data_IF_594835174702
#
_entry.id   IF_594835174702
#
_cell.length_a   1.000
_cell.length_b   1.000
_cell.length_c   1.000
_cell.angle_alpha   90.00
_cell.angle_beta   90.00
_cell.angle_gamma   90.00
#
_symmetry.space_group_name_H-M   'P 1'
#
loop_
_entity.id
_entity.type
_entity.pdbx_description
1 polymer ?
#
# COMPACT_ATOMS: atom_id res chain seq x y z
N UNK A 1 8.93 -3.84 -11.88
CA UNK A 1 7.47 -2.81 -12.02
C UNK A 1 7.57 -1.86 -12.97
N UNK A 2 7.21 -1.13 -13.43
CA UNK A 2 7.39 0.17 -14.36
C UNK A 2 7.70 1.25 -12.77
N UNK A 3 8.89 2.57 -13.38
CA UNK A 3 9.01 3.27 -12.77
C UNK A 3 7.87 4.11 -12.47
N UNK A 4 7.10 4.90 -13.51
CA UNK A 4 5.74 5.37 -13.77
C UNK A 4 4.75 4.59 -12.59
N UNK A 5 4.75 3.34 -11.93
CA UNK A 5 3.79 2.70 -11.74
C UNK A 5 4.41 3.20 -10.09
N UNK A 6 5.62 2.77 -9.46
CA UNK A 6 6.17 3.35 -8.16
C UNK A 6 6.11 4.60 -7.85
N UNK A 7 6.11 5.47 -9.06
CA UNK A 7 6.00 6.73 -8.85
C UNK A 7 4.14 6.90 -8.24
N UNK A 8 3.26 6.44 -9.03
CA UNK A 8 1.92 6.58 -8.50
C UNK A 8 1.57 6.10 -7.64
N UNK A 9 2.31 4.34 -7.13
CA UNK A 9 2.13 4.05 -5.92
C UNK A 9 2.34 4.64 -4.36
N UNK A 10 3.79 5.45 -4.29
CA UNK A 10 4.41 6.48 -3.70
C UNK A 10 3.55 7.91 -3.38
N UNK A 11 2.98 8.26 -4.38
CA UNK A 11 2.30 9.56 -4.61
C UNK A 11 1.06 9.17 -3.58
N UNK A 12 -0.18 8.13 -3.63
CA UNK A 12 -0.96 7.65 -3.12
C UNK A 12 -1.17 7.62 -1.91
N UNK A 13 0.36 7.02 -1.81
CA UNK A 13 1.09 6.67 -0.10
C UNK A 13 0.84 7.45 0.60
N UNK A 14 1.97 8.61 0.18
CA UNK A 14 2.05 9.70 0.96
C UNK A 14 0.81 10.74 1.12
N UNK A 15 -0.48 10.34 0.10
CA UNK A 15 -1.38 11.55 0.40
C UNK A 15 -2.32 10.68 1.35
N UNK A 16 -2.76 9.32 1.39
CA UNK A 16 -2.83 8.30 2.26
C UNK A 16 -2.74 8.50 4.12
N UNK A 17 -1.40 8.95 4.15
CA UNK A 17 -0.46 8.38 4.97
C UNK A 17 -0.45 9.83 5.27
N UNK A 18 -0.51 10.84 4.86
CA UNK A 18 -0.64 12.54 5.54
C UNK A 18 -2.07 12.59 6.17
N UNK A 19 -3.17 12.13 5.29
CA UNK A 19 -4.69 12.16 6.17
C UNK A 19 -4.50 11.52 7.50
N UNK A 20 -4.03 10.46 7.19
CA UNK A 20 -3.98 8.86 8.03
C UNK A 20 -3.55 9.78 9.70
N UNK A 21 -2.47 10.65 9.66
CA UNK A 21 -1.46 10.84 10.27
C UNK A 21 -2.24 12.59 10.87
N UNK A 22 -3.18 13.21 9.90
CA UNK A 22 -3.68 14.57 10.23
C UNK A 22 -5.03 14.72 10.60
N UNK A 23 -6.32 13.23 10.38
CA UNK A 23 -7.00 12.91 11.22
C UNK A 23 -7.09 12.55 12.42
N UNK A 24 -5.82 12.30 13.29
CA UNK A 24 -5.38 11.89 14.54
C UNK A 24 -5.20 10.66 14.90
N UNK A 25 -5.66 9.34 13.67
CA UNK A 25 -5.71 7.90 13.90
C UNK A 25 -4.33 7.39 13.74
N UNK A 26 -3.39 8.26 13.79
CA UNK A 26 -2.11 7.83 13.29
C UNK A 26 -2.06 6.67 11.86
N UNK A 27 -0.16 6.78 11.55
CA UNK A 27 -0.26 5.67 10.75
C UNK A 27 0.13 4.43 10.63
N UNK A 28 -0.70 3.96 11.60
CA UNK A 28 0.01 2.49 12.44
C UNK A 28 -0.04 1.03 11.34
N UNK A 29 0.22 -0.16 11.56
CA UNK A 29 0.38 -0.97 10.69
C UNK A 29 -0.90 -1.49 10.33
N UNK A 30 -2.00 -1.42 11.07
CA UNK A 30 -3.05 -1.95 11.07
C UNK A 30 -4.27 -0.82 9.78
N UNK A 31 -3.50 0.21 10.22
CA UNK A 31 -4.16 1.46 8.86
C UNK A 31 -3.57 1.08 7.34
N UNK A 32 -2.32 0.99 7.91
CA UNK A 32 -1.39 0.78 6.07
C UNK A 32 -1.74 -0.22 5.77
N UNK A 33 -2.10 -1.67 6.58
CA UNK A 33 -2.32 -2.90 5.62
C UNK A 33 -3.92 -3.08 5.52
N UNK A 34 -5.00 -2.08 5.83
CA UNK A 34 -6.10 -1.81 5.45
C UNK A 34 -6.21 -0.95 3.81
N UNK A 35 -4.92 -0.13 3.97
CA UNK A 35 -4.71 1.09 2.58
C UNK A 35 -4.07 0.02 1.95
N UNK A 36 -2.83 -0.62 2.77
CA UNK A 36 -2.21 -1.98 0.88
C UNK A 36 -3.29 -2.81 0.29
N UNK A 37 -3.87 -2.92 0.93
CA UNK A 37 -4.73 -4.49 0.38
C UNK A 37 -5.88 -3.66 -0.47
N UNK A 38 -6.68 -2.75 -0.01
CA UNK A 38 -7.34 -2.06 -0.84
C UNK A 38 -6.89 -1.04 -2.09
N UNK A 39 -5.54 -0.51 -2.29
CA UNK A 39 -5.28 0.01 -3.06
C UNK A 39 -4.60 -0.62 -4.33
N UNK A 40 -4.25 -1.86 -4.00
CA UNK A 40 -3.61 -2.87 -4.49
C UNK A 40 -4.72 -3.22 -5.46
N UNK A 41 -5.99 -4.16 -5.12
CA UNK A 41 -7.08 -4.52 -5.38
C UNK A 41 -7.86 -3.70 -6.25
N UNK A 42 -7.92 -1.97 -6.27
CA UNK A 42 -8.54 -0.72 -6.86
C UNK A 42 -7.46 -1.02 -8.36
N UNK A 43 -6.08 -1.05 -8.12
CA UNK A 43 -5.15 -0.79 -9.45
C UNK A 43 -5.26 -2.30 -9.56
N UNK A 44 -5.67 -3.42 -9.91
CA UNK A 44 -5.51 -4.54 -10.32
C UNK A 44 -7.39 -3.90 -11.23
N UNK A 45 -8.18 -4.08 -10.46
CA UNK A 45 -9.71 -3.37 -10.69
C UNK A 45 -9.53 -2.59 -11.94
N UNK A 46 -9.50 -1.40 -11.73
CA UNK A 46 -8.50 -0.48 -12.52
C UNK A 46 -7.67 -0.72 -13.85
N UNK A 47 -7.13 -1.81 -14.00
CA UNK A 47 -6.41 -2.01 -15.23
C UNK A 47 -4.60 -1.12 -15.13
N UNK A 48 -4.50 -0.53 -13.75
CA UNK A 48 -2.99 0.35 -13.32
C UNK A 48 -2.34 -0.87 -13.30
N UNK A 49 -2.89 -1.82 -12.30
CA UNK A 49 -1.97 -2.58 -11.61
C UNK A 49 -2.58 -4.28 -12.64
N UNK A 50 -1.39 -5.17 -13.11
CA UNK A 50 -1.42 -6.16 -13.52
C UNK A 50 -1.70 -7.45 -12.31
N UNK A 51 -2.03 -8.56 -11.94
CA UNK A 51 -2.40 -9.75 -11.27
C UNK A 51 -0.78 -9.59 -11.05
N UNK A 52 0.14 -10.20 -11.56
CA UNK A 52 1.56 -10.94 -12.06
C UNK A 52 2.32 -9.54 -10.91
N UNK A 53 2.27 -8.43 -11.02
CA UNK A 53 2.39 -7.05 -10.54
C UNK A 53 2.03 -6.75 -9.25
N UNK A 54 1.16 -7.70 -8.60
CA UNK A 54 0.51 -7.27 -7.46
C UNK A 54 1.34 -7.51 -6.38
N UNK A 55 2.15 -8.76 -6.52
CA UNK A 55 3.31 -8.93 -5.49
C UNK A 55 4.24 -7.75 -5.45
N UNK A 56 4.79 -7.53 -6.25
CA UNK A 56 5.72 -6.97 -6.56
C UNK A 56 5.31 -5.41 -5.96
N UNK A 57 4.31 -4.81 -6.25
CA UNK A 57 3.63 -3.22 -5.78
C UNK A 57 3.26 -3.89 -4.36
N UNK A 58 3.05 -4.60 -3.93
CA UNK A 58 2.37 -4.70 -2.09
C UNK A 58 4.27 -4.73 -1.44
N UNK A 59 5.19 -5.26 -2.04
CA UNK A 59 6.45 -5.17 -1.42
C UNK A 59 7.15 -3.48 -1.55
N UNK A 60 6.84 -3.55 -2.36
CA UNK A 60 6.98 -1.56 -2.84
C UNK A 60 6.07 -1.32 -1.70
N UNK A 61 5.24 -1.26 -1.23
CA UNK A 61 4.44 -0.29 -0.32
C UNK A 61 4.73 -0.43 1.27
N UNK A 62 5.50 -2.09 1.47
CA UNK A 62 5.44 -2.13 2.55
C UNK A 62 7.33 -2.00 3.03
N UNK A 63 8.25 -1.20 1.37
CA UNK A 63 9.80 -0.95 1.50
C UNK A 63 9.15 0.86 2.21
N UNK A 64 8.44 1.23 1.11
CA UNK A 64 7.69 2.66 1.90
C UNK A 64 7.24 2.95 3.52
N UNK A 65 6.58 2.01 4.06
CA UNK A 65 6.04 1.92 5.28
C UNK A 65 7.68 1.69 5.97
N UNK A 66 8.09 0.80 5.86
CA UNK A 66 9.43 0.31 6.64
C UNK A 66 10.57 1.31 6.95
N UNK A 67 10.47 2.00 5.80
CA UNK A 67 11.57 3.91 5.82
C UNK A 67 10.78 4.26 6.89
N UNK A 68 10.00 4.17 6.65
CA UNK A 68 9.10 5.46 8.11
C UNK A 68 9.02 5.00 9.16
N UNK A 69 9.23 4.43 9.17
CA UNK A 69 9.75 3.07 10.70
C UNK A 69 11.17 3.58 11.05
N UNK A 70 12.00 3.64 10.03
CA UNK A 70 13.27 3.14 10.12
C UNK A 70 13.56 2.51 10.06
N UNK A 71 13.86 1.15 9.27
CA UNK A 71 14.09 0.32 8.73
C UNK A 71 13.78 -0.78 9.88
N UNK A 72 13.15 -0.90 10.90
CA UNK A 72 12.71 -2.12 11.84
C UNK A 72 12.38 -3.50 11.38
N UNK A 73 11.51 -3.51 10.06
CA UNK A 73 11.00 -4.42 9.52
C UNK A 73 12.36 -5.46 8.91
N UNK A 74 12.27 -6.66 8.80
CA UNK A 74 13.04 -7.54 8.05
C UNK A 74 13.03 -7.61 7.15
N UNK A 75 13.80 -8.01 5.93
CA UNK A 75 13.49 -8.23 4.55
C UNK A 75 12.60 -9.62 4.21
N UNK A 76 12.69 -10.87 5.36
CA UNK A 76 12.09 -12.24 5.50
C UNK A 76 10.92 -11.44 5.63
N UNK A 77 10.04 -10.76 6.55
CA UNK A 77 9.21 -10.59 7.47
C UNK A 77 8.40 -9.37 6.41
N UNK A 78 9.06 -8.73 5.51
CA UNK A 78 8.04 -8.09 4.42
C UNK A 78 8.15 -8.96 3.27
N UNK A 79 8.79 -9.61 2.85
CA UNK A 79 8.09 -10.45 1.63
C UNK A 79 7.40 -11.51 2.33
N UNK A 80 7.08 -11.92 3.17
CA UNK A 80 6.16 -12.84 4.01
C UNK A 80 4.76 -11.56 3.47
N UNK A 81 5.09 -10.71 4.57
CA UNK A 81 3.53 -9.72 4.37
C UNK A 81 3.54 -9.02 3.31
N UNK A 82 4.22 -9.37 2.36
CA UNK A 82 3.47 -8.56 0.79
C UNK A 82 3.37 -10.25 0.23
N UNK A 83 3.56 -11.64 0.53
CA UNK A 83 2.59 -12.40 -0.37
C UNK A 83 0.88 -12.52 0.47
N UNK A 84 0.94 -12.06 1.82
CA UNK A 84 -0.21 -11.92 2.63
C UNK A 84 -1.58 -10.90 1.84
N UNK A 85 -0.96 -9.45 2.02
CA UNK A 85 -1.54 -8.44 1.19
C UNK A 85 -1.45 -8.34 -0.08
N UNK A 86 -1.22 -9.17 -1.46
CA UNK A 86 -1.15 -9.56 -2.38
C UNK A 86 -2.10 -10.42 -2.91
N UNK A 87 -2.19 -11.40 -1.41
CA UNK A 87 -3.17 -12.50 -1.70
C UNK A 87 -4.54 -11.80 -1.64
N UNK A 88 -4.69 -10.87 -0.43
CA UNK A 88 -5.86 -10.32 0.52
C UNK A 88 -6.82 -9.55 -0.83
N UNK A 89 -8.06 -10.41 -1.46
CA UNK A 89 -8.78 -9.79 -2.01
C UNK A 89 -9.77 -8.77 -1.73
N UNK A 90 -9.34 -8.08 -0.27
CA UNK A 90 -10.55 -7.15 0.06
C UNK A 90 -10.10 -5.35 -0.50
N UNK A 91 -11.19 -4.93 -0.44
CA UNK A 91 -11.16 -3.98 -1.35
C UNK A 91 -12.41 -3.26 -0.46
N UNK A 92 -11.85 -2.07 0.27
CA UNK A 92 -12.79 -0.99 0.71
C UNK A 92 -12.60 0.54 0.10
N UNK A 93 -13.46 0.81 -0.38
CA UNK A 93 -13.61 1.69 -0.95
C UNK A 93 -13.50 2.79 -0.52
N UNK A 94 -13.70 3.15 1.10
CA UNK A 94 -13.78 4.24 1.71
C UNK A 94 -12.07 4.58 3.00
N UNK A 95 -11.64 3.78 2.58
CA UNK A 95 -10.40 3.39 2.78
C UNK A 95 -9.42 4.11 1.49
N UNK A 96 -10.39 3.96 0.57
CA UNK A 96 -9.62 5.34 -1.13
C UNK A 96 -10.42 6.59 -1.07
N UNK A 97 -11.02 6.98 -0.20
CA UNK A 97 -11.77 8.44 -0.57
C UNK A 97 -10.84 9.25 -0.27
N UNK A 98 -9.91 9.46 0.56
CA UNK A 98 -8.81 10.57 1.35
C UNK A 98 -7.92 10.89 -0.31
N UNK A 99 -7.67 9.90 -1.45
CA UNK A 99 -6.61 9.47 -2.63
C UNK A 99 -7.82 9.73 -3.74
N UNK A 100 -9.18 9.22 -3.52
CA UNK A 100 -9.68 9.39 -5.28
C UNK A 100 -11.00 9.92 -4.88
N UNK A 101 -11.38 10.52 -3.90
CA UNK A 101 -12.33 11.55 -3.45
C UNK A 101 -12.57 12.88 -3.23
#
# INVERSE_FOLDING_TARGET
MENKLKEILKSDFEKYMRFAVQSGTGFGFDIFGEYAVSVLNFYVGSAILTYENKLEASLYLLELYNKGLGGIITEEDREELARVFAQDPTLDYGVLKPIFG
#
